data_IF_776724110052
#
_entry.id   IF_776724110052
#
_cell.length_a   1.000
_cell.length_b   1.000
_cell.length_c   1.000
_cell.angle_alpha   90.00
_cell.angle_beta   90.00
_cell.angle_gamma   90.00
#
_symmetry.space_group_name_H-M   'P 1'
#
loop_
_entity.id
_entity.type
_entity.pdbx_description
1 polymer ?
#
# COMPACT_ATOMS: atom_id res chain seq x y z
N UNK A 1 26.66 15.44 14.04
CA UNK A 1 25.47 15.80 13.19
C UNK A 1 24.41 14.60 13.77
N UNK A 2 22.89 15.23 13.62
CA UNK A 2 22.06 14.21 13.91
C UNK A 2 21.54 13.62 12.81
N UNK A 3 21.95 13.05 11.97
CA UNK A 3 21.39 12.51 10.67
C UNK A 3 19.91 12.52 11.11
N UNK A 4 18.98 13.46 10.68
CA UNK A 4 17.39 13.45 11.07
C UNK A 4 16.76 12.00 10.40
N UNK A 5 16.55 11.20 10.94
CA UNK A 5 15.81 9.84 10.32
C UNK A 5 14.48 10.01 9.60
N UNK A 6 13.85 11.01 9.48
CA UNK A 6 13.42 11.61 7.97
C UNK A 6 13.66 11.39 7.09
N UNK A 7 15.56 11.34 6.74
CA UNK A 7 15.97 11.85 5.38
C UNK A 7 16.10 10.11 4.90
N UNK A 8 15.82 9.27 5.41
CA UNK A 8 15.88 7.71 5.25
C UNK A 8 14.06 7.03 5.38
N UNK A 9 13.09 7.55 4.95
CA UNK A 9 11.34 7.34 4.69
C UNK A 9 12.13 6.86 3.53
N UNK A 10 11.71 5.36 3.07
CA UNK A 10 11.40 4.97 1.68
C UNK A 10 10.06 5.88 1.51
N UNK A 11 9.39 6.08 0.17
CA UNK A 11 8.56 7.02 -0.33
C UNK A 11 7.86 5.56 -0.59
N UNK A 12 6.84 5.00 -0.14
CA UNK A 12 5.78 4.11 -0.41
C UNK A 12 4.19 4.92 -1.25
N UNK A 13 4.40 5.86 -1.48
CA UNK A 13 3.33 6.63 -2.63
C UNK A 13 3.12 5.80 -4.18
N UNK A 14 4.31 5.70 -4.68
CA UNK A 14 4.21 4.75 -6.16
C UNK A 14 3.93 3.30 -5.92
N UNK A 15 4.40 2.70 -4.98
CA UNK A 15 3.91 1.71 -4.45
C UNK A 15 2.75 1.15 -4.17
N UNK A 16 2.35 1.64 -3.02
CA UNK A 16 0.84 2.19 -2.71
C UNK A 16 -0.39 2.24 -4.17
N UNK A 17 0.08 2.77 -5.09
CA UNK A 17 -0.99 3.28 -6.65
C UNK A 17 -0.61 2.29 -7.17
N UNK A 18 0.54 1.48 -7.49
CA UNK A 18 0.59 0.80 -8.39
C UNK A 18 -0.17 -0.72 -8.00
N UNK A 19 0.37 -1.16 -6.66
CA UNK A 19 -0.94 -2.35 -6.29
C UNK A 19 -2.27 -2.06 -6.64
N UNK A 20 -3.09 -0.88 -6.28
CA UNK A 20 -4.20 -0.28 -6.41
C UNK A 20 -4.78 -0.59 -7.66
N UNK A 21 -3.76 -0.24 -8.76
CA UNK A 21 -4.12 -0.24 -10.18
C UNK A 21 -3.88 -2.03 -10.14
N UNK A 22 -3.07 -2.39 -10.19
CA UNK A 22 -2.76 -4.37 -10.40
C UNK A 22 -4.44 -4.45 -9.78
N UNK A 23 -4.14 -4.24 -8.91
CA UNK A 23 -5.70 -4.61 -8.79
C UNK A 23 -7.02 -4.56 -9.03
N UNK A 24 -7.53 -3.21 -9.70
CA UNK A 24 -8.54 -2.85 -9.95
C UNK A 24 -8.18 -3.42 -12.10
N UNK A 25 -7.30 -3.43 -12.49
CA UNK A 25 -6.98 -3.94 -13.81
C UNK A 25 -7.07 -5.75 -14.00
N UNK A 26 -7.20 -5.90 -12.64
CA UNK A 26 -7.77 -7.44 -12.71
C UNK A 26 -8.97 -7.91 -12.09
N UNK A 27 -9.49 -6.48 -11.90
CA UNK A 27 -10.83 -6.72 -11.27
C UNK A 27 -11.07 -7.38 -9.81
N UNK A 28 -10.17 -7.17 -9.11
CA UNK A 28 -9.88 -8.02 -7.58
C UNK A 28 -10.44 -6.49 -6.66
N UNK A 29 -11.48 -7.41 -5.73
CA UNK A 29 -11.88 -6.42 -4.36
C UNK A 29 -10.66 -6.53 -3.68
N UNK A 30 -10.40 -5.11 -2.82
CA UNK A 30 -9.66 -5.44 -1.40
C UNK A 30 -9.48 -6.65 -0.85
N UNK A 31 -11.10 -7.34 -0.50
CA UNK A 31 -11.76 -7.87 0.37
C UNK A 31 -10.96 -9.13 -0.28
N UNK A 32 -10.95 -9.87 -1.58
CA UNK A 32 -10.36 -11.15 -2.02
C UNK A 32 -8.75 -10.68 -2.31
N UNK A 33 -8.26 -9.48 -2.30
CA UNK A 33 -6.88 -9.92 -2.09
C UNK A 33 -6.30 -10.26 -0.72
N UNK A 34 -6.97 -9.37 0.39
CA UNK A 34 -6.95 -9.60 1.54
C UNK A 34 -6.60 -11.31 1.91
N UNK A 35 -7.68 -12.36 1.77
CA UNK A 35 -8.48 -13.37 1.31
C UNK A 35 -6.43 -14.19 1.37
N UNK A 36 -6.18 -13.99 0.16
CA UNK A 36 -5.23 -14.01 -0.72
C UNK A 36 -3.67 -13.74 -0.29
N UNK A 37 -3.76 -13.73 0.84
CA UNK A 37 -2.55 -12.80 1.83
C UNK A 37 -2.61 -13.29 3.42
N UNK A 38 -3.55 -13.69 3.54
CA UNK A 38 -4.13 -13.79 4.98
C UNK A 38 -4.35 -12.71 5.67
N UNK A 39 -4.52 -11.53 5.75
CA UNK A 39 -5.25 -10.08 6.20
C UNK A 39 -5.88 -9.59 6.14
N UNK A 40 -6.65 -8.40 6.67
CA UNK A 40 -7.50 -7.52 6.67
C UNK A 40 -8.00 -7.14 5.65
N UNK A 41 -8.85 -6.66 5.11
CA UNK A 41 -9.27 -5.45 3.54
C UNK A 41 -8.92 -4.15 4.23
N UNK A 42 -8.84 -3.95 5.65
CA UNK A 42 -8.22 -2.53 5.83
C UNK A 42 -6.70 -2.44 5.90
N UNK A 43 -5.97 -3.81 6.02
CA UNK A 43 -4.71 -3.34 5.51
C UNK A 43 -4.23 -3.23 3.72
N UNK A 44 -5.12 -4.02 3.43
CA UNK A 44 -5.01 -3.75 1.51
C UNK A 44 -5.17 -1.97 1.76
N UNK A 45 -6.34 -1.63 1.63
CA UNK A 45 -6.44 -0.15 1.78
C UNK A 45 -5.71 0.87 2.61
N UNK A 46 -5.18 0.62 3.83
CA UNK A 46 -4.02 1.09 4.21
C UNK A 46 -2.50 1.19 3.32
N UNK A 47 -2.39 -0.13 2.95
CA UNK A 47 -0.89 -0.27 2.02
C UNK A 47 -1.12 0.55 0.65
N UNK A 48 -2.65 0.83 0.05
CA UNK A 48 -2.25 1.30 -1.44
C UNK A 48 -2.62 2.76 -1.27
N UNK A 49 -2.82 3.34 0.17
CA UNK A 49 -3.25 4.98 0.39
C UNK A 49 -2.47 5.34 1.26
N UNK A 50 -1.30 4.36 1.33
CA UNK A 50 -0.13 4.88 2.42
C UNK A 50 0.37 6.26 2.11
N UNK A 51 0.95 7.23 2.76
CA UNK A 51 1.29 8.60 2.32
C UNK A 51 0.90 9.11 1.60
N UNK A 52 -0.57 9.38 0.89
CA UNK A 52 -1.81 10.28 0.63
C UNK A 52 -2.00 11.31 1.38
N UNK A 53 -1.96 10.95 2.48
CA UNK A 53 -2.42 11.90 3.69
C UNK A 53 -0.94 12.71 4.38
#
# INVERSE_FOLDING_TARGET
MRMNQDERRFDFHGLGAALKRAREEKGWTQAYVAELVDRDSRTIMNIENKGQY
#
